data_IF_452682837342
#
_entry.id   IF_452682837342
#
_cell.length_a   1.000
_cell.length_b   1.000
_cell.length_c   1.000
_cell.angle_alpha   90.00
_cell.angle_beta   90.00
_cell.angle_gamma   90.00
#
_symmetry.space_group_name_H-M   'P 1'
#
loop_
_entity.id
_entity.type
_entity.pdbx_description
1 polymer ?
#
# COMPACT_ATOMS: atom_id res chain seq x y z
N UNK A 1 7.53 -11.49 5.15
CA UNK A 1 5.95 -11.07 5.09
C UNK A 1 5.72 -11.72 6.61
N UNK A 2 4.62 -11.36 6.76
CA UNK A 2 3.76 -11.55 8.00
C UNK A 2 2.65 -12.90 7.60
N UNK A 3 2.59 -13.48 8.62
CA UNK A 3 1.89 -14.99 8.44
C UNK A 3 0.40 -14.78 7.65
N UNK A 4 -0.62 -13.64 7.97
CA UNK A 4 -1.53 -13.01 7.47
C UNK A 4 -1.52 -12.57 5.57
N UNK A 5 -0.39 -11.89 5.17
CA UNK A 5 0.00 -11.68 3.95
C UNK A 5 0.02 -13.16 3.18
N UNK A 6 0.92 -13.97 3.76
CA UNK A 6 1.09 -15.49 3.20
C UNK A 6 -0.06 -16.16 3.34
N UNK A 7 -1.03 -16.43 4.23
CA UNK A 7 -1.80 -17.09 3.91
C UNK A 7 -3.00 -16.31 2.80
N UNK A 8 -2.62 -15.74 2.24
CA UNK A 8 -3.76 -14.49 1.27
C UNK A 8 -2.78 -15.13 -0.01
N UNK A 9 -2.14 -15.10 0.25
CA UNK A 9 -0.60 -15.21 -1.15
C UNK A 9 -0.91 -17.20 -1.93
N UNK A 10 -1.13 -17.84 -0.50
CA UNK A 10 -1.54 -18.98 -0.96
C UNK A 10 -3.21 -19.36 -1.96
N UNK A 11 -3.92 -18.69 -1.03
CA UNK A 11 -5.48 -18.65 -1.91
C UNK A 11 -5.76 -18.15 -2.82
N UNK A 12 -4.81 -17.13 -3.08
CA UNK A 12 -4.95 -15.69 -4.42
C UNK A 12 -4.14 -17.02 -5.55
N UNK A 13 -2.95 -17.41 -5.22
CA UNK A 13 -2.73 -18.89 -6.21
C UNK A 13 -2.95 -19.89 -6.43
N UNK A 14 -3.67 -20.37 -5.81
CA UNK A 14 -4.71 -21.51 -5.83
C UNK A 14 -5.94 -20.95 -6.72
N UNK A 15 -6.85 -19.67 -6.89
CA UNK A 15 -7.62 -19.41 -7.13
C UNK A 15 -8.81 -19.77 -6.55
N UNK A 16 -8.96 -20.43 -5.25
CA UNK A 16 -9.61 -21.79 -4.86
C UNK A 16 -9.79 -21.35 -3.35
N UNK A 17 -11.02 -21.56 -2.37
CA UNK A 17 -10.69 -21.43 -0.79
C UNK A 17 -9.95 -22.93 -0.79
N UNK A 18 -8.97 -22.58 0.57
CA UNK A 18 -8.60 -23.86 1.14
C UNK A 18 -8.74 -24.48 2.32
N UNK A 19 -8.55 -25.45 3.03
CA UNK A 19 -8.30 -25.58 4.52
C UNK A 19 -7.56 -25.03 5.06
N UNK A 20 -7.66 -25.22 6.26
CA UNK A 20 -6.25 -24.35 7.22
C UNK A 20 -4.91 -25.67 7.24
N UNK A 21 -4.94 -26.54 6.78
CA UNK A 21 -4.04 -28.21 6.60
C UNK A 21 -3.23 -27.75 5.24
N UNK A 22 -4.61 -27.62 4.23
CA UNK A 22 -3.57 -27.02 2.70
C UNK A 22 -2.82 -25.70 2.70
N UNK A 23 -3.20 -25.24 3.74
CA UNK A 23 -2.84 -23.67 3.73
C UNK A 23 -0.92 -23.66 4.13
N UNK A 24 -1.25 -24.62 5.47
CA UNK A 24 -0.04 -24.81 6.41
C UNK A 24 0.70 -25.48 5.59
N UNK A 25 0.61 -26.40 5.12
CA UNK A 25 1.53 -27.44 4.09
C UNK A 25 1.79 -26.73 2.66
N UNK A 26 1.44 -25.88 1.99
CA UNK A 26 1.59 -25.11 0.89
C UNK A 26 2.61 -23.71 1.39
N UNK A 27 2.26 -23.26 2.82
CA UNK A 27 3.57 -22.45 3.25
C UNK A 27 4.74 -22.92 3.63
N UNK A 28 4.50 -24.04 4.50
CA UNK A 28 5.93 -24.70 5.09
C UNK A 28 6.36 -25.02 3.50
N UNK A 29 5.55 -25.89 2.30
CA UNK A 29 6.56 -26.36 1.41
C UNK A 29 7.35 -25.61 0.24
N UNK A 30 6.77 -23.98 0.22
CA UNK A 30 7.00 -22.81 -0.52
C UNK A 30 8.07 -21.88 -0.12
N UNK A 31 8.69 -21.94 1.07
CA UNK A 31 8.92 -21.15 2.00
C UNK A 31 8.84 -19.57 2.04
N UNK A 32 7.67 -19.65 1.58
CA UNK A 32 7.16 -18.22 1.60
C UNK A 32 6.79 -17.16 3.05
N UNK A 33 6.71 -18.26 4.06
CA UNK A 33 6.68 -17.42 5.54
C UNK A 33 7.51 -18.73 6.25
N UNK A 34 8.64 -18.02 6.79
CA UNK A 34 9.13 -18.91 8.35
C UNK A 34 8.92 -18.01 9.41
N UNK A 35 8.79 -19.23 10.30
CA UNK A 35 8.73 -18.75 12.07
C UNK A 35 9.90 -17.94 12.06
N UNK A 36 10.20 -17.32 12.92
CA UNK A 36 11.47 -16.66 13.47
C UNK A 36 12.09 -18.07 14.43
N UNK A 37 11.76 -18.90 14.39
CA UNK A 37 12.26 -20.06 15.68
C UNK A 37 12.69 -21.38 14.74
N UNK A 38 12.79 -21.11 13.06
CA UNK A 38 12.52 -22.19 12.09
C UNK A 38 11.67 -22.97 11.82
N UNK A 39 10.55 -23.43 13.17
CA UNK A 39 9.74 -24.58 12.97
C UNK A 39 8.91 -24.64 11.92
N UNK A 40 8.09 -25.65 11.64
CA UNK A 40 6.77 -25.12 10.87
C UNK A 40 5.78 -24.96 10.96
N UNK A 41 5.07 -24.23 10.11
CA UNK A 41 3.33 -23.31 10.12
C UNK A 41 2.55 -24.66 10.71
N UNK A 42 1.95 -24.62 11.90
CA UNK A 42 0.48 -25.54 11.98
C UNK A 42 -0.66 -24.90 11.70
N UNK A 43 -1.74 -25.80 11.27
CA UNK A 43 -3.01 -25.85 10.78
C UNK A 43 -3.78 -24.70 11.98
N UNK A 44 -3.61 -25.03 12.82
CA UNK A 44 -3.81 -24.24 14.44
C UNK A 44 -3.71 -22.84 14.46
N UNK A 45 -2.15 -22.53 13.67
CA UNK A 45 -2.02 -21.01 14.13
C UNK A 45 -2.93 -20.30 12.36
N UNK A 46 -3.32 -21.16 11.37
CA UNK A 46 -3.52 -20.55 10.35
C UNK A 46 -5.06 -20.37 10.64
N UNK A 47 -5.38 -21.08 11.46
CA UNK A 47 -7.34 -21.39 12.45
C UNK A 47 -7.28 -19.73 12.93
N UNK A 48 -6.12 -19.61 14.17
CA UNK A 48 -6.22 -18.52 14.90
C UNK A 48 -5.79 -17.27 13.91
N UNK A 49 -4.79 -16.98 13.02
CA UNK A 49 -4.39 -15.75 12.64
C UNK A 49 -5.75 -15.27 11.60
N UNK A 50 -7.01 -16.53 10.98
CA UNK A 50 -7.71 -16.06 9.87
C UNK A 50 -8.76 -15.32 11.21
N UNK A 51 -9.07 -16.08 12.13
CA UNK A 51 -10.04 -15.93 13.42
C UNK A 51 -9.60 -14.18 13.93
N UNK A 52 -8.86 -14.10 13.63
CA UNK A 52 -7.88 -12.53 14.14
C UNK A 52 -8.14 -11.79 13.25
N UNK A 53 -8.95 -11.64 11.79
CA UNK A 53 -8.55 -11.13 10.10
C UNK A 53 -10.52 -11.05 9.83
N UNK A 54 -11.32 -11.30 10.79
CA UNK A 54 -12.78 -11.54 9.39
C UNK A 54 -12.93 -10.75 8.53
N UNK A 55 -12.11 -9.43 8.67
CA UNK A 55 -12.21 -8.83 7.60
C UNK A 55 -11.73 -9.48 5.78
N UNK A 56 -10.20 -9.88 6.09
CA UNK A 56 -9.59 -10.51 5.17
C UNK A 56 -10.36 -11.77 4.51
N UNK A 57 -11.10 -12.86 5.46
CA UNK A 57 -10.75 -14.09 5.23
C UNK A 57 -12.16 -14.33 5.55
N UNK A 58 -13.17 -15.14 4.96
CA UNK A 58 -13.86 -16.18 5.32
C UNK A 58 -13.96 -17.31 5.55
N UNK A 59 -14.46 -18.09 6.52
CA UNK A 59 -14.84 -19.79 6.71
C UNK A 59 -15.92 -20.07 6.44
N UNK A 60 -16.16 -21.05 5.36
CA UNK A 60 -17.41 -21.79 5.06
C UNK A 60 -16.48 -23.71 5.42
N UNK A 61 -17.21 -23.76 5.17
CA UNK A 61 -17.36 -25.54 5.09
C UNK A 61 -15.95 -26.22 5.41
N UNK A 62 -15.21 -25.19 6.60
CA UNK A 62 -13.76 -25.73 7.19
C UNK A 62 -12.72 -25.29 6.27
N UNK A 63 -13.16 -24.81 4.83
CA UNK A 63 -12.48 -24.19 4.09
C UNK A 63 -12.53 -22.12 4.05
N UNK A 64 -10.78 -21.62 4.19
CA UNK A 64 -11.02 -20.71 4.48
C UNK A 64 -10.23 -19.93 2.86
N UNK A 65 -11.56 -19.13 2.64
CA UNK A 65 -11.38 -18.06 0.86
C UNK A 65 -11.04 -16.83 1.85
N UNK A 66 -11.13 -15.81 0.47
CA UNK A 66 -10.92 -15.01 0.84
C UNK A 66 -12.33 -13.45 0.70
N UNK A 67 -12.72 -12.43 1.71
CA UNK A 67 -13.86 -11.86 1.54
C UNK A 67 -14.46 -11.12 0.09
N UNK A 68 -13.30 -10.86 -0.23
CA UNK A 68 -12.82 -10.09 -1.41
C UNK A 68 -12.06 -10.75 -2.54
N UNK A 69 -12.47 -11.16 -3.68
CA UNK A 69 -11.33 -11.54 -5.22
C UNK A 69 -10.08 -10.47 -4.98
N UNK A 70 -10.60 -8.98 -4.00
CA UNK A 70 -9.60 -7.84 -4.42
C UNK A 70 -9.11 -7.01 -2.91
N UNK A 71 -9.86 -7.56 -1.67
CA UNK A 71 -9.26 -6.96 -1.11
C UNK A 71 -9.97 -6.28 -0.06
N UNK A 72 -11.37 -6.11 -0.89
CA UNK A 72 -12.30 -5.24 0.02
C UNK A 72 -13.29 -5.88 0.85
N UNK A 73 -13.53 -4.83 2.34
CA UNK A 73 -14.75 -4.90 3.15
C UNK A 73 -15.57 -3.93 3.62
N UNK A 74 -16.93 -3.66 3.11
CA UNK A 74 -17.64 -2.76 3.72
C UNK A 74 -17.71 -2.76 5.36
N UNK A 75 -17.51 -1.50 5.64
CA UNK A 75 -17.56 -1.36 7.01
C UNK A 75 -18.62 -0.90 7.17
N UNK A 76 -19.78 -1.90 8.31
CA UNK A 76 -20.25 -1.24 8.98
C UNK A 76 -19.66 -1.64 10.58
N UNK A 77 -19.64 -0.14 11.22
CA UNK A 77 -19.28 0.16 12.48
C UNK A 77 -20.19 -0.06 13.83
N UNK A 78 -19.00 -0.91 14.61
CA UNK A 78 -20.05 -0.90 15.93
C UNK A 78 -18.50 -0.11 16.98
N UNK A 79 -19.48 0.73 17.32
CA UNK A 79 -18.44 1.58 18.74
C UNK A 79 -19.10 0.86 19.59
N UNK A 80 -17.66 0.52 20.63
CA UNK A 80 -17.48 0.69 22.63
C UNK A 80 -16.69 1.59 23.11
N UNK A 81 -17.51 2.70 23.47
CA UNK A 81 -16.75 4.29 23.72
C UNK A 81 -15.88 4.01 25.37
N UNK A 82 -14.87 4.42 26.02
CA UNK A 82 -14.98 5.46 26.92
C UNK A 82 -13.47 6.32 26.79
N UNK A 83 -13.32 7.45 26.59
CA UNK A 83 -12.31 8.59 26.40
C UNK A 83 -12.58 9.17 26.58
N UNK A 84 -11.41 10.41 27.34
CA UNK A 84 -10.94 11.61 27.92
C UNK A 84 -10.97 12.91 26.81
N UNK A 85 -10.94 14.69 27.62
CA UNK A 85 -11.36 15.44 26.45
C UNK A 85 -9.88 15.58 25.54
N UNK A 86 -8.75 15.36 25.49
CA UNK A 86 -7.76 15.67 24.84
C UNK A 86 -7.83 14.83 23.77
N UNK A 87 -8.32 13.91 23.79
CA UNK A 87 -8.44 12.30 22.57
C UNK A 87 -9.39 13.24 21.81
N UNK A 88 -10.53 13.45 22.84
CA UNK A 88 -11.61 13.62 21.96
C UNK A 88 -11.23 15.25 20.86
N UNK A 89 -10.39 16.10 21.27
CA UNK A 89 -9.69 17.00 20.46
C UNK A 89 -9.13 16.77 19.14
N UNK A 90 -8.11 15.75 19.86
CA UNK A 90 -7.02 15.21 18.59
C UNK A 90 -8.06 14.33 17.69
N UNK A 91 -9.04 14.07 18.28
CA UNK A 91 -9.48 13.37 17.47
C UNK A 91 -10.52 14.02 16.06
N UNK A 92 -11.03 14.61 16.62
CA UNK A 92 -11.86 16.08 15.64
C UNK A 92 -11.29 16.67 14.51
N UNK A 93 -9.82 17.02 15.35
CA UNK A 93 -8.76 17.41 14.71
C UNK A 93 -8.59 16.61 13.25
N UNK A 94 -8.23 14.77 13.68
CA UNK A 94 -7.61 14.10 12.46
C UNK A 94 -8.78 13.55 11.75
N UNK A 95 -10.12 13.99 12.37
CA UNK A 95 -11.71 13.24 11.64
C UNK A 95 -11.57 14.82 10.40
N UNK A 96 -11.11 15.98 10.73
CA UNK A 96 -11.45 17.32 10.06
C UNK A 96 -10.28 17.45 8.62
N UNK A 97 -8.99 16.75 9.22
CA UNK A 97 -7.70 16.55 8.38
C UNK A 97 -8.26 15.34 7.12
N UNK A 98 -8.47 14.51 7.86
CA UNK A 98 -8.66 13.18 6.95
C UNK A 98 -9.84 13.94 6.02
N UNK A 99 -10.81 14.94 6.08
CA UNK A 99 -12.13 15.41 5.27
C UNK A 99 -11.37 16.05 4.51
N UNK A 100 -10.67 16.85 4.96
CA UNK A 100 -9.74 17.96 4.32
C UNK A 100 -8.80 17.38 3.13
N UNK A 101 -8.07 16.63 3.27
CA UNK A 101 -7.09 15.96 2.20
C UNK A 101 -7.84 14.64 1.36
N UNK A 102 -8.99 14.17 1.57
CA UNK A 102 -9.62 13.58 0.80
C UNK A 102 -11.16 13.99 -0.03
N UNK A 103 -11.34 15.28 0.23
CA UNK A 103 -12.16 16.25 -0.15
C UNK A 103 -11.62 16.25 -1.89
N UNK A 104 -12.53 16.06 -2.91
CA UNK A 104 -12.20 15.36 -4.27
C UNK A 104 -12.04 17.40 -4.93
N UNK A 105 -12.08 18.54 -4.27
CA UNK A 105 -12.10 19.81 -5.10
C UNK A 105 -10.82 20.28 -4.58
N UNK A 106 -9.89 19.85 -3.46
CA UNK A 106 -8.75 20.15 -2.98
C UNK A 106 -7.90 19.73 -3.59
N UNK A 107 -7.76 18.88 -4.46
CA UNK A 107 -6.85 17.96 -5.69
C UNK A 107 -6.20 18.51 -6.47
N UNK A 108 -5.16 18.98 -7.01
CA UNK A 108 -4.51 19.86 -7.98
C UNK A 108 -3.33 18.94 -8.40
N UNK A 109 -3.42 19.19 -9.98
CA UNK A 109 -2.78 18.54 -10.96
C UNK A 109 -1.13 18.56 -10.76
N UNK A 110 -0.36 17.34 -10.60
CA UNK A 110 1.02 17.04 -9.82
C UNK A 110 2.02 18.37 -10.74
N UNK A 111 1.39 18.77 -12.21
CA UNK A 111 2.50 19.20 -13.07
C UNK A 111 2.26 20.86 -12.59
N UNK A 112 0.95 21.30 -11.66
CA UNK A 112 1.28 22.35 -11.39
C UNK A 112 1.62 23.06 -9.55
N UNK A 113 1.93 21.82 -9.04
CA UNK A 113 2.20 22.17 -7.45
C UNK A 113 3.59 22.12 -7.02
N UNK A 114 4.61 22.16 -7.95
CA UNK A 114 5.87 21.82 -7.85
C UNK A 114 6.45 22.98 -6.57
N UNK A 115 6.41 24.36 -7.25
CA UNK A 115 6.59 25.21 -6.64
C UNK A 115 5.76 25.79 -5.06
N UNK A 116 4.69 25.41 -4.98
CA UNK A 116 3.62 25.45 -3.88
C UNK A 116 3.51 24.65 -2.59
N UNK A 117 4.84 23.64 -3.14
CA UNK A 117 4.14 22.50 -1.49
C UNK A 117 4.97 23.17 -0.10
N UNK A 118 3.96 23.13 0.70
CA UNK A 118 4.40 23.55 2.06
C UNK A 118 5.52 22.76 2.82
N UNK A 119 6.34 23.16 3.56
CA UNK A 119 7.36 22.83 3.79
C UNK A 119 7.21 22.65 5.85
N UNK A 120 6.26 22.10 5.93
CA UNK A 120 5.49 21.70 7.30
C UNK A 120 5.48 19.72 7.33
N UNK A 121 5.50 19.45 8.09
CA UNK A 121 4.73 17.98 7.90
C UNK A 121 3.72 17.57 7.64
N UNK A 122 3.47 16.72 7.53
CA UNK A 122 1.74 16.13 7.38
C UNK A 122 1.34 15.11 6.37
N UNK A 123 0.43 14.87 5.91
CA UNK A 123 -0.22 13.90 5.19
C UNK A 123 -0.60 14.78 3.90
N UNK A 124 -0.49 13.41 2.93
CA UNK A 124 -0.63 13.69 1.55
C UNK A 124 -1.39 12.68 0.85
N UNK A 125 -2.33 12.93 -0.39
CA UNK A 125 -3.02 11.66 -0.50
C UNK A 125 -3.04 11.83 -2.24
N UNK A 126 -2.85 11.23 -3.00
CA UNK A 126 -2.20 10.61 -4.62
C UNK A 126 -3.40 10.08 -5.43
N UNK A 127 -4.39 10.69 -5.96
CA UNK A 127 -5.36 9.66 -7.07
C UNK A 127 -4.67 10.17 -8.49
N UNK A 128 -5.28 8.85 -9.20
CA UNK A 128 -5.35 8.68 -10.63
C UNK A 128 -6.54 9.32 -11.60
N UNK A 129 -5.91 10.35 -12.63
CA UNK A 129 -7.31 11.00 -13.35
C UNK A 129 -8.06 9.81 -14.07
N UNK A 130 -7.42 8.93 -14.30
CA UNK A 130 -8.16 7.60 -15.06
C UNK A 130 -7.58 6.57 -14.81
N UNK A 131 -8.51 6.01 -14.40
CA UNK A 131 -8.06 4.19 -13.94
C UNK A 131 -7.81 3.60 -15.15
N UNK A 132 -8.13 3.58 -16.03
CA UNK A 132 -7.80 2.47 -17.41
C UNK A 132 -6.39 2.86 -17.91
N UNK A 133 -5.61 3.81 -17.45
CA UNK A 133 -4.24 3.95 -17.97
C UNK A 133 -3.45 2.85 -16.95
N UNK A 134 -3.98 2.27 -15.96
CA UNK A 134 -3.54 0.85 -15.38
C UNK A 134 -3.68 -0.05 -15.81
N UNK A 135 -2.99 -1.51 -15.87
CA UNK A 135 -3.11 -2.75 -16.48
C UNK A 135 -5.01 -2.83 -16.20
N UNK A 136 -5.62 -4.06 -17.00
CA UNK A 136 -7.23 -4.75 -16.30
C UNK A 136 -7.67 -4.83 -15.03
N UNK A 137 -5.96 -5.48 -14.80
CA UNK A 137 -6.32 -6.05 -13.38
C UNK A 137 -6.00 -4.82 -12.13
N UNK A 138 -5.47 -4.21 -12.55
CA UNK A 138 -5.02 -2.72 -11.63
C UNK A 138 -6.40 -1.50 -11.55
N UNK A 139 -6.54 -1.82 -12.40
CA UNK A 139 -8.09 -1.15 -13.08
C UNK A 139 -9.06 -1.24 -12.38
N UNK A 140 -9.47 -2.72 -12.27
CA UNK A 140 -10.66 -3.45 -12.03
C UNK A 140 -10.48 -2.94 -10.08
N UNK A 141 -9.22 -3.42 -9.38
CA UNK A 141 -9.14 -3.06 -8.23
C UNK A 141 -9.61 -1.57 -7.42
N UNK A 142 -9.50 -0.74 -8.33
CA UNK A 142 -10.10 0.90 -8.45
C UNK A 142 -11.37 0.69 -8.47
N UNK A 143 -12.13 0.00 -9.66
CA UNK A 143 -13.59 0.39 -9.67
C UNK A 143 -14.34 -0.78 -8.71
N UNK A 144 -13.81 -1.71 -8.18
CA UNK A 144 -14.33 -2.10 -7.06
C UNK A 144 -14.31 -1.40 -5.41
N UNK A 145 -13.07 -1.03 -5.19
CA UNK A 145 -13.17 0.15 -4.43
C UNK A 145 -13.83 1.68 -4.64
N UNK A 146 -14.49 1.64 -5.71
CA UNK A 146 -15.03 2.81 -6.06
C UNK A 146 -14.48 4.49 -5.72
N UNK A 147 -13.58 4.53 -6.01
CA UNK A 147 -12.33 5.81 -5.97
C UNK A 147 -11.04 4.90 -6.72
N UNK A 148 -10.71 6.50 -6.96
CA UNK A 148 -9.17 6.66 -7.68
C UNK A 148 -7.89 6.83 -6.65
N UNK A 149 -7.69 6.81 -5.48
CA UNK A 149 -6.93 6.77 -4.73
C UNK A 149 -6.08 5.64 -4.89
N UNK A 150 -5.06 6.05 -5.38
CA UNK A 150 -3.64 5.24 -5.36
C UNK A 150 -2.64 5.26 -4.40
N UNK A 151 -2.65 6.47 -3.60
CA UNK A 151 -1.26 6.29 -2.79
C UNK A 151 -1.93 7.42 -1.61
N UNK A 152 -1.59 7.25 -0.14
CA UNK A 152 -1.14 8.02 1.09
C UNK A 152 -0.53 7.64 1.40
N UNK A 153 0.56 8.96 2.22
CA UNK A 153 1.98 9.06 2.88
C UNK A 153 1.77 10.07 3.85
N UNK A 154 2.57 9.83 4.61
CA UNK A 154 3.23 10.80 5.66
C UNK A 154 4.57 11.43 5.47
N UNK A 155 4.41 12.48 5.49
CA UNK A 155 5.27 13.51 5.72
C UNK A 155 6.43 14.05 6.83
N UNK A 156 6.99 13.61 7.38
CA UNK A 156 7.08 13.46 9.16
C UNK A 156 8.02 14.68 9.52
N UNK A 157 8.78 15.13 8.34
CA UNK A 157 9.50 16.40 8.15
C UNK A 157 8.91 17.41 7.62
N UNK A 158 8.83 17.43 5.90
CA UNK A 158 8.39 18.23 5.63
C UNK A 158 7.48 17.67 3.93
N UNK A 159 6.61 17.87 3.77
CA UNK A 159 5.66 17.80 2.60
C UNK A 159 5.97 18.04 1.50
N UNK A 160 7.06 19.28 1.25
CA UNK A 160 7.88 19.84 -0.14
C UNK A 160 9.03 18.45 -0.10
N UNK A 161 10.01 18.35 0.83
CA UNK A 161 10.92 17.21 0.40
C UNK A 161 10.29 15.82 0.16
N UNK A 162 8.71 15.35 0.88
CA UNK A 162 8.53 14.14 0.80
C UNK A 162 8.06 13.94 -0.80
N UNK A 163 6.88 14.89 -0.94
CA UNK A 163 6.67 14.85 -2.10
C UNK A 163 7.75 15.31 -3.61
N UNK A 164 9.18 15.80 -3.04
CA UNK A 164 10.04 15.74 -4.01
C UNK A 164 10.35 14.39 -4.42
N UNK A 165 10.84 13.49 -3.39
CA UNK A 165 10.67 11.88 -3.34
C UNK A 165 9.77 11.02 -4.24
N UNK A 166 8.75 11.78 -3.73
CA UNK A 166 7.47 10.38 -3.96
C UNK A 166 6.88 10.90 -5.63
N UNK A 167 6.87 12.25 -6.12
CA UNK A 167 6.41 12.74 -7.47
C UNK A 167 8.09 13.13 -8.73
N UNK A 168 9.17 13.34 -7.84
CA UNK A 168 10.25 13.49 -8.49
C UNK A 168 11.29 12.99 -8.88
N UNK A 169 11.41 12.36 -8.17
CA UNK A 169 12.77 11.19 -7.90
C UNK A 169 13.54 11.70 -7.20
N UNK A 170 13.57 12.95 -6.60
CA UNK A 170 14.48 13.67 -5.10
C UNK A 170 14.88 13.43 -4.51
N UNK A 171 15.50 11.93 -4.44
CA UNK A 171 16.00 10.95 -3.47
C UNK A 171 15.27 9.53 -3.53
N UNK A 172 14.47 9.08 -2.43
CA UNK A 172 14.38 7.72 -2.37
C UNK A 172 12.56 7.95 -2.08
N UNK A 173 11.79 7.57 -3.02
CA UNK A 173 10.36 7.65 -3.36
C UNK A 173 10.10 6.60 -3.05
N UNK A 174 9.12 5.54 -2.01
CA UNK A 174 8.17 4.24 -1.64
C UNK A 174 7.15 4.45 -3.23
N UNK A 175 6.44 5.49 -3.22
CA UNK A 175 5.40 5.36 -4.28
C UNK A 175 5.93 5.49 -5.25
N UNK A 176 7.08 6.62 -5.70
CA UNK A 176 7.77 6.32 -7.38
C UNK A 176 8.16 5.23 -7.57
N UNK A 177 8.88 4.41 -6.52
CA UNK A 177 9.27 2.77 -6.92
C UNK A 177 8.65 2.08 -7.70
N UNK A 178 6.82 1.94 -6.45
CA UNK A 178 6.07 1.45 -6.89
C UNK A 178 5.29 1.61 -8.08
N UNK A 179 5.26 2.75 -8.47
CA UNK A 179 4.27 3.39 -9.55
C UNK A 179 5.32 2.98 -10.76
N UNK A 180 6.66 3.22 -10.79
CA UNK A 180 7.49 2.44 -11.73
C UNK A 180 7.35 1.26 -11.97
N UNK A 181 7.64 0.37 -11.08
CA UNK A 181 7.29 -1.12 -11.27
C UNK A 181 5.90 -1.46 -11.81
N UNK A 182 4.78 -0.92 -11.30
CA UNK A 182 3.75 -1.11 -11.97
C UNK A 182 3.36 -0.56 -13.54
N UNK A 183 4.30 0.76 -14.26
CA UNK A 183 4.09 0.90 -15.52
C UNK A 183 5.34 0.34 -16.08
N UNK A 184 5.47 -0.80 -15.59
CA UNK A 184 6.53 -1.62 -16.23
C UNK A 184 8.11 -1.59 -16.66
N UNK A 185 8.45 -0.16 -16.04
CA UNK A 185 9.89 0.26 -15.78
C UNK A 185 10.79 -1.09 -14.67
N UNK A 186 12.34 -1.72 -15.37
CA UNK A 186 13.06 -2.35 -13.85
C UNK A 186 14.45 -0.94 -13.83
N UNK A 187 14.72 -1.09 -12.44
CA UNK A 187 16.01 -0.71 -12.08
C UNK A 187 16.95 -1.12 -13.08
N UNK A 188 17.94 -0.56 -13.58
CA UNK A 188 19.44 -1.40 -13.69
C UNK A 188 20.16 -3.06 -13.25
N UNK A 189 20.01 -3.58 -14.18
CA UNK A 189 21.09 -5.04 -13.41
C UNK A 189 21.77 -4.76 -12.46
N UNK A 190 22.15 -5.57 -11.47
CA UNK A 190 22.91 -5.32 -10.21
C UNK A 190 22.73 -4.23 -9.85
N UNK A 191 22.42 -3.21 -9.74
CA UNK A 191 22.66 -1.95 -9.24
C UNK A 191 23.07 -1.49 -7.64
N UNK A 192 22.39 -2.71 -7.13
CA UNK A 192 22.38 -2.90 -5.73
C UNK A 192 23.04 -3.67 -4.85
N UNK A 193 24.34 -4.77 -6.35
CA UNK A 193 24.85 -5.87 -5.75
C UNK A 193 26.24 -4.77 -4.90
N UNK A 194 26.69 -5.49 -3.84
CA UNK A 194 27.59 -5.02 -3.06
C UNK A 194 27.28 -4.50 -2.06
N UNK A 195 26.20 -2.90 -2.11
CA UNK A 195 25.51 -2.42 -1.33
C UNK A 195 24.75 -2.66 0.11
N UNK A 196 25.17 -2.14 0.99
CA UNK A 196 24.11 -2.48 2.22
C UNK A 196 22.93 -2.39 2.30
N UNK A 197 22.61 -1.59 1.67
CA UNK A 197 20.83 -1.47 1.31
C UNK A 197 20.65 -2.18 0.33
N UNK A 198 19.67 -2.98 0.13
CA UNK A 198 19.41 -4.19 -0.89
C UNK A 198 17.86 -4.02 -1.45
N UNK A 199 17.23 -3.20 -1.01
CA UNK A 199 16.24 -2.46 -1.38
C UNK A 199 15.68 -1.64 -1.85
N UNK A 200 16.51 -0.41 -1.84
CA UNK A 200 16.30 1.10 -2.41
C UNK A 200 16.77 1.17 -4.06
N UNK A 201 16.03 0.33 -4.68
CA UNK A 201 16.73 0.58 -6.34
C UNK A 201 16.37 1.92 -6.71
N UNK A 202 16.96 2.70 -7.95
CA UNK A 202 16.28 3.52 -8.22
C UNK A 202 16.50 3.13 -9.70
N UNK A 203 15.82 3.74 -10.50
CA UNK A 203 15.75 3.72 -12.03
C UNK A 203 16.76 4.30 -12.46
N UNK A 204 16.69 4.01 -13.98
CA UNK A 204 18.09 5.32 -14.61
C UNK A 204 17.51 6.12 -14.92
N UNK A 205 18.37 7.30 -15.36
CA UNK A 205 17.41 8.66 -15.90
C UNK A 205 17.14 8.91 -16.61
N UNK A 206 16.48 8.13 -17.74
CA UNK A 206 15.82 8.15 -19.12
C UNK A 206 14.54 7.82 -18.61
N UNK A 207 14.49 6.41 -17.59
CA UNK A 207 13.21 6.45 -17.25
C UNK A 207 12.73 7.02 -15.66
N UNK A 208 13.79 7.61 -15.29
CA UNK A 208 13.36 8.53 -14.18
C UNK A 208 12.18 9.44 -15.04
N UNK A 209 12.92 9.97 -16.28
CA UNK A 209 12.56 11.13 -16.86
C UNK A 209 10.95 10.68 -17.25
N UNK A 210 10.70 9.39 -17.78
CA UNK A 210 9.49 8.81 -18.66
C UNK A 210 8.67 8.67 -17.47
N UNK A 211 8.61 8.63 -16.42
CA UNK A 211 7.84 7.97 -15.11
C UNK A 211 7.33 9.58 -14.31
N UNK A 212 8.05 10.05 -14.67
CA UNK A 212 7.89 11.76 -13.83
C UNK A 212 6.70 12.43 -14.56
N UNK A 213 7.25 12.56 -15.78
CA UNK A 213 6.21 13.10 -17.12
C UNK A 213 4.91 12.39 -17.40
N UNK A 214 4.74 11.10 -16.90
CA UNK A 214 3.46 10.21 -16.66
C UNK A 214 2.34 10.85 -15.33
N UNK A 215 3.48 10.99 -14.47
CA UNK A 215 2.76 11.63 -13.06
C UNK A 215 2.59 13.16 -13.12
N UNK A 216 3.22 13.58 -13.83
CA UNK A 216 2.95 15.02 -14.26
C UNK A 216 1.79 15.38 -14.72
N UNK A 217 1.28 14.48 -15.78
CA UNK A 217 0.10 13.97 -16.89
C UNK A 217 -1.00 13.66 -16.16
N UNK A 218 -0.80 12.74 -15.27
CA UNK A 218 -1.86 11.36 -14.99
C UNK A 218 -2.27 11.51 -13.41
N UNK A 219 -1.37 12.44 -12.94
CA UNK A 219 -2.20 12.37 -11.15
C UNK A 219 -2.73 13.40 -10.76
N UNK A 220 -3.45 13.42 -9.95
CA UNK A 220 -3.72 14.49 -9.15
C UNK A 220 -3.09 14.10 -7.72
N UNK A 221 -2.66 15.35 -6.31
CA UNK A 221 -2.43 15.23 -5.40
C UNK A 221 -2.66 16.35 -4.38
N UNK A 222 -2.82 16.11 -3.52
CA UNK A 222 -3.23 16.68 -2.35
C UNK A 222 -2.66 16.85 -0.68
N UNK A 223 -2.83 17.56 -0.09
CA UNK A 223 -2.07 18.11 1.50
C UNK A 223 -2.70 17.84 2.26
N UNK A 224 -2.04 17.98 3.60
CA UNK A 224 -2.52 18.87 4.58
C UNK A 224 -1.96 18.77 5.59
N UNK A 225 -1.35 19.77 6.09
CA UNK A 225 -0.30 20.56 7.38
C UNK A 225 -0.72 19.90 8.51
N UNK A 226 -0.09 19.45 9.35
CA UNK A 226 0.06 18.59 10.72
C UNK A 226 0.97 18.14 11.14
N UNK A 227 0.96 18.78 12.39
CA UNK A 227 2.74 18.28 13.43
C UNK A 227 2.07 16.93 14.65
N UNK A 228 1.53 16.36 14.32
CA UNK A 228 1.08 15.23 15.08
C UNK A 228 -0.20 14.66 14.47
N UNK A 229 -0.56 13.41 15.19
CA UNK A 229 -1.53 12.36 14.80
C UNK A 229 -2.05 11.69 13.15
N UNK A 230 -0.85 12.03 12.97
CA UNK A 230 -0.73 11.97 11.13
C UNK A 230 -0.40 10.15 10.81
N UNK A 231 0.31 9.29 11.88
CA UNK A 231 0.39 8.26 11.42
C UNK A 231 -0.67 7.40 12.44
N UNK A 232 -1.69 7.94 13.44
CA UNK A 232 -3.05 7.19 13.28
C UNK A 232 -3.75 7.20 12.48
N UNK A 233 -4.16 8.92 11.86
CA UNK A 233 -4.82 8.81 10.53
C UNK A 233 -4.70 8.48 9.03
N UNK A 234 -3.12 8.31 8.68
CA UNK A 234 -2.78 7.08 7.99
C UNK A 234 -3.47 6.12 7.94
N UNK A 235 -2.86 5.32 8.98
CA UNK A 235 -3.49 3.95 9.43
C UNK A 235 -4.75 4.00 9.29
N UNK A 236 -5.64 4.34 9.93
CA UNK A 236 -7.08 4.71 9.69
C UNK A 236 -7.64 4.92 8.46
N UNK A 237 -6.85 5.64 7.22
CA UNK A 237 -7.20 5.79 5.87
C UNK A 237 -6.42 4.26 5.15
N UNK A 238 -5.75 4.36 5.22
CA UNK A 238 -5.22 2.79 4.86
C UNK A 238 -6.25 1.68 4.81
N UNK A 239 -6.78 1.61 6.21
CA UNK A 239 -7.97 0.75 6.50
C UNK A 239 -9.16 1.16 5.67
N UNK A 240 -9.11 2.53 5.73
CA UNK A 240 -10.61 2.37 4.99
C UNK A 240 -10.74 2.52 3.62
N UNK A 241 -9.41 3.11 2.91
CA UNK A 241 -9.64 3.50 1.60
C UNK A 241 -8.54 2.34 0.73
N UNK A 242 -7.89 1.69 1.25
CA UNK A 242 -6.85 0.48 0.71
C UNK A 242 -6.41 1.24 -0.58
N UNK A 243 -5.33 1.96 -0.14
CA UNK A 243 -4.90 2.84 -2.05
C UNK A 243 -3.93 1.60 -2.82
N UNK A 244 -4.67 1.66 -3.70
CA UNK A 244 -3.49 0.88 -4.55
C UNK A 244 -2.45 0.02 -4.37
N UNK A 245 -1.43 1.37 -4.22
CA UNK A 245 0.03 1.15 -4.27
C UNK A 245 0.72 1.34 -2.82
N UNK A 246 -0.57 1.45 -1.98
CA UNK A 246 0.02 1.19 -0.96
C UNK A 246 0.34 -0.51 -0.52
N UNK A 247 1.45 -0.81 -0.39
CA UNK A 247 1.87 -2.50 0.27
C UNK A 247 2.15 -2.23 2.17
N UNK A 248 2.89 -1.72 2.40
CA UNK A 248 3.12 -1.55 4.25
C UNK A 248 1.63 -0.95 5.05
N UNK A 249 0.87 -1.16 5.75
CA UNK A 249 -0.04 -1.31 6.60
C UNK A 249 -1.21 -1.17 5.75
N UNK A 250 -1.09 -1.24 4.69
CA UNK A 250 -2.52 -1.46 4.12
C UNK A 250 -3.18 -3.07 4.20
N UNK A 251 -4.30 -3.09 4.83
CA UNK A 251 -4.99 -5.05 4.79
C UNK A 251 -5.31 -5.45 3.76
N UNK A 252 -5.34 -4.55 2.22
CA UNK A 252 -5.27 -4.74 1.12
C UNK A 252 -4.71 -4.54 0.00
N UNK A 253 -3.73 -4.79 0.63
CA UNK A 253 -2.60 -4.62 -0.22
C UNK A 253 -2.63 -5.38 -1.92
N UNK A 254 -2.20 -4.43 -2.80
CA UNK A 254 -2.56 -5.56 -4.56
C UNK A 254 -1.39 -6.47 -4.71
N UNK A 255 -1.34 -7.79 -4.48
CA UNK A 255 -0.49 -8.92 -4.76
C UNK A 255 0.72 -8.35 -5.74
N UNK A 256 0.00 -7.87 -7.03
CA UNK A 256 0.31 -7.67 -8.19
C UNK A 256 1.63 -6.44 -8.14
N UNK A 257 0.95 -5.62 -7.45
CA UNK A 257 2.04 -4.36 -7.01
C UNK A 257 3.31 -4.91 -6.43
N UNK A 258 3.11 -5.96 -5.24
CA UNK A 258 4.34 -6.35 -4.48
C UNK A 258 5.21 -7.41 -5.37
N UNK A 259 4.58 -8.40 -6.43
CA UNK A 259 4.95 -8.93 -6.92
C UNK A 259 6.47 -7.91 -7.69
N UNK A 260 5.21 -6.77 -8.74
CA UNK A 260 6.63 -6.03 -9.82
C UNK A 260 7.47 -5.38 -8.66
N UNK A 261 7.50 -5.54 -7.67
CA UNK A 261 8.11 -4.19 -7.14
C UNK A 261 9.27 -5.25 -6.03
N UNK A 262 9.00 -6.67 -6.19
CA UNK A 262 9.86 -7.35 -5.80
C UNK A 262 10.80 -8.40 -7.27
N UNK A 263 10.81 -8.22 -8.20
CA UNK A 263 11.05 -8.65 -9.48
C UNK A 263 11.90 -7.16 -9.52
N UNK A 264 11.93 -5.76 -9.38
CA UNK A 264 12.70 -4.97 -9.39
C UNK A 264 13.95 -5.05 -8.41
N UNK A 265 13.75 -5.10 -7.33
CA UNK A 265 14.36 -5.53 -6.61
C UNK A 265 15.40 -6.69 -6.28
N UNK A 266 14.92 -8.17 -7.30
CA UNK A 266 15.91 -9.02 -7.57
C UNK A 266 16.90 -8.38 -9.26
N UNK A 267 15.89 -7.99 -9.56
CA UNK A 267 16.77 -7.01 -10.67
C UNK A 267 18.46 -6.13 -10.50
N UNK A 268 17.47 -5.66 -9.41
CA UNK A 268 18.90 -4.56 -9.08
C UNK A 268 19.71 -5.61 -7.97
N UNK A 269 19.40 -6.42 -7.56
CA UNK A 269 20.60 -7.31 -6.74
C UNK A 269 21.31 -8.22 -7.75
N UNK A 270 20.85 -8.09 -8.92
CA UNK A 270 21.47 -9.39 -10.07
C UNK A 270 20.59 -10.42 -10.09
N UNK A 271 19.45 -10.99 -9.93
CA UNK A 271 18.53 -12.17 -10.15
C UNK A 271 17.54 -11.97 -11.21
#
# INVERSE_FOLDING_TARGET
MTLHEAIQQVILKTGKPLTAVEIATALNKNSWYTKKDGSPIKSSQIGARVKNYPKLFIKENECIGLQSKTGIIPHKQTVKSKTSRILLSESINNSLAGKVLLNEKNFKEVSKVYNHLPHNPGLYCIRIKKPKLFKPSLQQVLEERKHNIIYIGIASQSINKRLGQELWAKGHGTFFRSLGAVLGFTPEPGSLLGKRNQNNYKFSKSDEAKIIKWIETNLLVNWVSMDSGFEQLETQLLQKYLPLLNIAKNPGAVQEVSLLRNRCKEIARGF
#
